data_IF_797586655997
#
_entry.id   IF_797586655997
#
_cell.length_a   1.000
_cell.length_b   1.000
_cell.length_c   1.000
_cell.angle_alpha   90.00
_cell.angle_beta   90.00
_cell.angle_gamma   90.00
#
_symmetry.space_group_name_H-M   'P 1'
#
loop_
_entity.id
_entity.type
_entity.pdbx_description
1 polymer ?
#
# COMPACT_ATOMS: atom_id res chain seq x y z
N UNK A 1 -9.34 -33.64 15.80
CA UNK A 1 -9.87 -32.31 15.37
C UNK A 1 -8.71 -31.43 15.55
N UNK A 2 -7.40 -31.70 14.67
CA UNK A 2 -6.07 -31.39 15.20
C UNK A 2 -6.01 -29.89 14.90
N UNK A 3 -5.59 -29.30 16.35
CA UNK A 3 -5.58 -27.84 16.62
C UNK A 3 -4.02 -27.99 17.09
N UNK A 4 -3.29 -27.32 15.97
CA UNK A 4 -2.21 -27.44 16.15
C UNK A 4 -1.17 -26.99 14.84
N UNK A 5 -1.78 -25.65 14.50
CA UNK A 5 -1.55 -25.26 13.18
C UNK A 5 -0.23 -23.78 13.53
N UNK A 6 1.08 -24.37 14.19
CA UNK A 6 1.75 -23.43 14.40
C UNK A 6 2.93 -23.09 13.37
N UNK A 7 2.80 -22.01 13.04
CA UNK A 7 3.80 -21.55 12.17
C UNK A 7 4.69 -22.19 12.30
N UNK A 8 5.19 -22.67 10.64
CA UNK A 8 6.98 -22.62 9.98
C UNK A 8 8.18 -21.48 10.70
N UNK A 9 9.29 -22.20 11.22
CA UNK A 9 10.04 -20.51 11.08
C UNK A 9 10.11 -19.78 9.94
N UNK A 10 10.07 -20.11 8.81
CA UNK A 10 10.32 -18.99 7.71
C UNK A 10 9.12 -17.94 7.67
N UNK A 11 7.50 -19.00 8.08
CA UNK A 11 7.03 -18.37 8.11
C UNK A 11 6.82 -16.82 9.25
N UNK A 12 7.34 -17.49 10.08
CA UNK A 12 7.91 -16.68 11.94
C UNK A 12 8.76 -15.34 11.54
N UNK A 13 9.97 -15.73 10.28
CA UNK A 13 10.91 -14.84 10.07
C UNK A 13 9.52 -13.55 9.42
N UNK A 14 8.97 -14.00 8.48
CA UNK A 14 8.63 -13.58 7.04
C UNK A 14 7.65 -12.52 8.23
N UNK A 15 6.85 -12.75 9.09
CA UNK A 15 6.28 -11.65 10.28
C UNK A 15 6.92 -10.90 10.54
N UNK A 16 8.19 -11.32 11.62
CA UNK A 16 8.59 -10.65 12.05
C UNK A 16 9.49 -9.12 11.33
N UNK A 17 9.61 -9.60 10.12
CA UNK A 17 10.62 -8.48 8.59
C UNK A 17 9.21 -7.75 8.52
N UNK A 18 7.83 -8.23 8.41
CA UNK A 18 6.99 -7.09 8.10
C UNK A 18 6.09 -6.54 9.20
N UNK A 19 6.19 -6.90 10.44
CA UNK A 19 6.31 -6.24 11.62
C UNK A 19 7.14 -4.83 11.86
N UNK A 20 8.39 -5.64 12.00
CA UNK A 20 9.20 -4.31 11.60
C UNK A 20 9.47 -3.42 11.03
N UNK A 21 8.94 -3.91 9.63
CA UNK A 21 8.89 -2.79 8.12
C UNK A 21 7.84 -1.55 8.56
N UNK A 22 6.41 -1.81 9.35
CA UNK A 22 5.76 -1.89 9.43
C UNK A 22 5.25 -0.59 10.48
N UNK A 23 6.30 -1.07 11.41
CA UNK A 23 6.46 0.13 12.56
C UNK A 23 6.13 1.53 12.10
N UNK A 24 7.47 1.60 11.47
CA UNK A 24 7.38 3.19 11.62
C UNK A 24 6.31 4.12 10.51
N UNK A 25 5.71 3.25 10.25
CA UNK A 25 4.16 3.81 9.46
C UNK A 25 3.05 3.45 10.62
N UNK A 26 2.85 2.80 11.17
CA UNK A 26 1.98 2.32 12.40
C UNK A 26 1.05 3.27 12.98
N UNK A 27 1.70 4.34 13.34
CA UNK A 27 0.59 5.10 13.85
C UNK A 27 -0.33 6.03 12.91
N UNK A 28 0.51 5.76 11.42
CA UNK A 28 -0.23 6.96 10.36
C UNK A 28 -1.11 6.03 9.35
N UNK A 29 -0.73 4.77 9.22
CA UNK A 29 -1.41 4.07 8.29
C UNK A 29 -2.57 2.89 8.98
N UNK A 30 -3.84 2.76 8.65
CA UNK A 30 -4.54 1.72 9.05
C UNK A 30 -3.61 0.84 7.79
N UNK A 31 -4.79 -0.58 8.90
CA UNK A 31 -4.74 -2.27 7.93
C UNK A 31 -4.75 -1.83 6.22
N UNK A 32 -6.01 -1.10 6.45
CA UNK A 32 -6.79 -0.90 5.20
C UNK A 32 -6.42 0.15 4.25
N UNK A 33 -5.40 1.09 4.93
CA UNK A 33 -4.35 1.79 3.91
C UNK A 33 -3.05 0.93 3.42
N UNK A 34 -2.35 0.14 4.39
CA UNK A 34 -1.55 -1.18 4.09
C UNK A 34 -2.04 -1.47 2.72
N UNK A 35 -3.59 -2.54 2.99
CA UNK A 35 -4.02 -3.89 2.19
C UNK A 35 -4.07 -2.47 0.89
N UNK A 36 -4.84 -1.50 0.71
CA UNK A 36 -4.72 -0.43 -0.39
C UNK A 36 -3.30 -0.43 -1.15
N UNK A 37 -2.17 -0.17 -0.52
CA UNK A 37 -0.60 0.05 -0.97
C UNK A 37 -0.05 -1.22 -1.71
N UNK A 38 -0.36 -2.24 -1.09
CA UNK A 38 0.19 -3.94 -1.62
C UNK A 38 -0.78 -4.07 -2.61
N UNK A 39 -2.00 -3.16 -3.08
CA UNK A 39 -3.02 -3.91 -3.95
C UNK A 39 -2.34 -2.89 -4.97
N UNK A 40 -2.03 -1.53 -4.63
CA UNK A 40 -1.69 -0.60 -6.15
C UNK A 40 -0.18 -1.70 -6.50
N UNK A 41 0.48 -2.10 -5.27
CA UNK A 41 2.13 -2.61 -6.03
C UNK A 41 1.80 -4.03 -7.03
N UNK A 42 0.60 -4.31 -6.50
CA UNK A 42 0.32 -6.03 -7.48
C UNK A 42 -0.09 -5.37 -8.76
N UNK A 43 -0.93 -4.57 -9.03
CA UNK A 43 -1.34 -3.97 -9.81
C UNK A 43 -1.34 -2.60 -10.45
N UNK A 44 -0.03 -2.24 -10.63
CA UNK A 44 0.10 -0.76 -11.20
C UNK A 44 -0.81 -0.73 -12.18
N UNK A 45 -0.92 1.01 -12.15
CA UNK A 45 -1.96 1.79 -13.37
C UNK A 45 -3.13 1.15 -13.19
N UNK A 46 -3.86 0.53 -12.26
CA UNK A 46 -5.49 0.60 -11.31
C UNK A 46 -5.80 1.82 -11.47
N UNK A 47 -6.80 2.12 -11.58
CA UNK A 47 -7.63 3.85 -11.85
C UNK A 47 -8.40 3.18 -9.40
N UNK A 48 -9.11 4.41 -9.05
CA UNK A 48 -9.94 4.65 -7.49
C UNK A 48 -10.71 3.23 -7.73
N UNK A 49 -11.57 3.24 -8.89
CA UNK A 49 -12.91 2.58 -9.35
C UNK A 49 -12.36 0.95 -8.71
N UNK A 50 -11.15 0.82 -9.86
CA UNK A 50 -11.22 -0.67 -9.55
C UNK A 50 -10.28 -1.11 -8.26
N UNK A 51 -9.56 -0.09 -7.70
CA UNK A 51 -8.77 -0.46 -6.47
C UNK A 51 -10.27 -0.26 -5.04
N UNK A 52 -11.32 0.00 -5.29
CA UNK A 52 -12.30 -0.09 -4.23
C UNK A 52 -13.27 -1.38 -4.78
N UNK A 53 -13.38 -1.86 -5.44
CA UNK A 53 -13.60 -3.14 -6.36
C UNK A 53 -12.68 -4.27 -5.39
N UNK A 54 -11.23 -4.28 -5.75
CA UNK A 54 -10.40 -5.13 -5.56
C UNK A 54 -10.24 -5.29 -3.64
N UNK A 55 -10.33 -4.02 -2.80
CA UNK A 55 -10.25 -3.86 -1.80
C UNK A 55 -11.66 -4.15 -0.98
N UNK A 56 -12.52 -4.30 -1.78
CA UNK A 56 -13.77 -4.93 -1.26
C UNK A 56 -14.36 -3.30 -0.16
N UNK A 57 -14.18 -2.14 -0.39
CA UNK A 57 -14.36 -0.85 -0.13
C UNK A 57 -15.57 0.00 -0.82
N UNK A 58 -16.64 0.75 -0.48
CA UNK A 58 -17.25 1.61 -1.20
C UNK A 58 -16.02 2.24 -1.77
N UNK A 59 -16.46 3.04 -2.99
CA UNK A 59 -15.43 4.22 -4.07
C UNK A 59 -15.21 5.16 -2.94
N UNK A 60 -16.09 5.94 -2.04
CA UNK A 60 -15.52 6.84 -1.26
C UNK A 60 -14.72 6.36 -0.23
N UNK A 61 -14.64 5.35 0.14
CA UNK A 61 -13.98 4.81 0.80
C UNK A 61 -12.08 4.74 0.40
N UNK A 62 -12.61 4.17 -0.55
CA UNK A 62 -11.51 3.91 -1.39
C UNK A 62 -10.41 5.29 -1.59
N UNK A 63 -11.71 6.34 -2.02
CA UNK A 63 -11.07 7.45 -2.76
C UNK A 63 -10.07 7.90 -1.16
N UNK A 64 -10.48 7.93 -0.20
CA UNK A 64 -9.81 8.19 1.00
C UNK A 64 -8.80 7.77 1.28
N UNK A 65 -8.90 5.93 1.39
CA UNK A 65 -7.33 5.81 1.09
C UNK A 65 -6.26 6.14 0.64
N UNK A 66 -7.21 6.38 -0.72
CA UNK A 66 -5.37 6.40 -2.13
C UNK A 66 -5.44 8.38 -1.08
N UNK A 67 -6.19 9.07 -0.81
CA UNK A 67 -5.63 10.49 -0.53
C UNK A 67 -4.47 10.16 0.74
N UNK A 68 -4.95 9.29 1.35
CA UNK A 68 -3.91 9.24 2.86
C UNK A 68 -2.75 8.59 2.04
N UNK A 69 -2.59 7.51 1.06
CA UNK A 69 -1.71 7.36 0.55
C UNK A 69 -0.76 7.89 -0.34
N UNK A 70 -1.62 9.31 -0.93
CA UNK A 70 -1.20 10.14 -1.85
C UNK A 70 -0.39 11.54 -0.85
N UNK A 71 -0.40 11.44 0.46
CA UNK A 71 0.13 12.68 1.42
C UNK A 71 -0.99 13.66 1.49
N UNK A 72 -2.24 13.71 1.23
CA UNK A 72 -3.40 14.64 0.87
C UNK A 72 -3.90 15.00 2.76
N UNK A 73 -3.76 14.27 3.10
CA UNK A 73 -4.76 14.31 4.49
C UNK A 73 -3.76 14.37 5.48
N UNK A 74 -3.72 15.57 6.51
CA UNK A 74 -3.02 15.63 7.23
C UNK A 74 -3.38 15.91 8.83
N UNK A 75 -3.03 14.99 9.53
CA UNK A 75 -3.20 15.34 11.06
C UNK A 75 -2.52 16.33 11.56
N UNK A 76 -2.98 17.15 12.66
CA UNK A 76 -2.66 17.97 13.24
C UNK A 76 -1.33 17.94 14.20
N UNK A 77 -0.40 18.16 13.95
CA UNK A 77 0.92 17.61 14.78
C UNK A 77 1.91 16.54 14.41
N UNK A 78 1.22 15.69 12.96
CA UNK A 78 2.45 15.09 12.63
C UNK A 78 3.36 15.32 11.21
N UNK A 79 4.11 15.46 10.84
CA UNK A 79 4.84 15.50 9.17
C UNK A 79 3.98 14.41 8.42
N UNK A 80 3.31 15.30 7.33
CA UNK A 80 2.39 14.29 6.46
C UNK A 80 3.41 13.05 5.98
N UNK A 81 2.61 12.15 5.89
CA UNK A 81 3.36 10.67 5.81
C UNK A 81 3.37 11.35 4.22
N UNK A 82 5.33 10.58 3.88
CA UNK A 82 5.51 10.88 2.58
C UNK A 82 4.84 10.09 1.45
N UNK A 83 4.46 10.86 0.35
CA UNK A 83 3.32 9.90 -0.79
C UNK A 83 3.87 8.91 -0.52
N UNK A 84 3.29 7.51 -0.49
CA UNK A 84 3.96 6.13 -1.33
C UNK A 84 3.30 5.88 -2.51
N UNK A 85 2.13 6.27 -2.72
CA UNK A 85 1.09 6.33 -4.31
C UNK A 85 1.74 7.82 -5.12
N UNK A 86 1.77 7.60 -6.60
CA UNK A 86 1.59 8.81 -7.31
C UNK A 86 0.42 8.24 -8.26
N UNK A 87 -0.16 9.57 -8.45
CA UNK A 87 -0.76 9.23 -9.66
C UNK A 87 -1.10 9.68 -11.40
N UNK A 88 -1.10 9.14 -12.27
CA UNK A 88 -0.51 9.73 -13.28
C UNK A 88 -1.73 9.69 -14.43
N UNK A 89 -1.91 10.60 -14.89
CA UNK A 89 -3.31 10.24 -16.52
C UNK A 89 -2.71 9.09 -17.29
N UNK A 90 -3.92 8.34 -17.46
CA UNK A 90 -3.47 7.20 -18.09
C UNK A 90 -3.16 7.94 -20.20
N UNK A 91 -2.24 7.46 -20.30
CA UNK A 91 -2.02 8.10 -22.03
C UNK A 91 -3.28 7.30 -22.94
N UNK A 92 -3.79 6.41 -22.73
CA UNK A 92 -4.81 5.53 -23.55
C UNK A 92 -6.16 6.34 -23.22
N UNK A 93 -6.38 7.25 -22.04
CA UNK A 93 -7.57 7.46 -21.41
C UNK A 93 -7.09 8.21 -20.67
N UNK A 94 -7.15 9.81 -20.95
CA UNK A 94 -7.04 11.16 -20.24
C UNK A 94 -8.30 11.27 -19.19
N UNK A 95 -9.34 10.45 -18.82
CA UNK A 95 -10.11 10.46 -17.71
C UNK A 95 -9.90 9.47 -16.88
N UNK A 96 -9.23 8.69 -17.55
CA UNK A 96 -8.25 7.82 -16.08
C UNK A 96 -7.43 8.38 -15.78
N UNK A 97 -7.37 8.46 -13.25
CA UNK A 97 -5.91 8.24 -13.62
C UNK A 97 -5.64 6.99 -12.14
N UNK A 98 -4.47 6.86 -13.27
CA UNK A 98 -3.52 5.70 -12.48
C UNK A 98 -3.15 5.59 -11.85
N UNK A 99 -3.21 4.52 -10.63
CA UNK A 99 -2.19 4.81 -9.14
C UNK A 99 -1.05 3.90 -9.68
N UNK A 100 0.58 4.29 -9.22
CA UNK A 100 1.57 3.74 -9.21
C UNK A 100 2.12 3.93 -7.97
N UNK A 101 2.89 2.83 -7.34
CA UNK A 101 3.78 3.40 -5.97
C UNK A 101 4.84 4.60 -6.69
N UNK A 102 4.56 5.22 -5.66
CA UNK A 102 6.23 6.48 -5.57
C UNK A 102 7.30 5.67 -5.09
N UNK A 103 8.43 6.26 -5.39
CA UNK A 103 9.53 5.74 -4.78
C UNK A 103 9.54 5.55 -3.25
N UNK A 104 9.19 6.34 -2.34
CA UNK A 104 8.70 5.44 -0.67
C UNK A 104 8.18 4.78 -0.80
N UNK A 105 6.87 4.30 -1.64
CA UNK A 105 5.86 3.85 -1.44
C UNK A 105 6.45 2.08 -2.09
N UNK A 106 7.53 1.85 -3.10
CA UNK A 106 8.44 0.90 -3.58
C UNK A 106 9.30 0.70 -2.24
N UNK A 107 10.13 1.58 -1.87
CA UNK A 107 11.07 1.12 -0.36
C UNK A 107 10.30 0.31 0.34
N UNK A 108 9.26 0.84 0.72
CA UNK A 108 8.39 0.45 1.85
C UNK A 108 7.71 -0.99 1.80
N UNK A 109 7.35 -1.15 0.84
CA UNK A 109 6.66 -2.59 -0.21
C UNK A 109 7.57 -3.55 -0.37
N UNK A 110 9.43 -2.84 -0.70
CA UNK A 110 10.50 -3.49 -0.40
C UNK A 110 10.66 -4.36 0.75
N UNK A 111 10.81 -3.66 1.58
CA UNK A 111 11.16 -3.93 3.31
C UNK A 111 9.90 -4.96 3.48
N UNK A 112 8.77 -4.87 3.51
CA UNK A 112 7.46 -5.66 4.05
C UNK A 112 7.72 -6.98 3.53
N UNK A 113 7.71 -7.01 1.57
CA UNK A 113 8.17 -8.13 1.50
C UNK A 113 9.42 -9.26 1.09
N UNK A 114 10.28 -8.37 1.80
CA UNK A 114 11.55 -9.02 2.01
C UNK A 114 12.37 -9.03 0.78
N UNK A 115 11.77 -8.72 -0.53
CA UNK A 115 12.74 -8.89 -1.95
C UNK A 115 13.04 -7.13 -1.94
N UNK A 116 14.22 -7.00 -2.75
CA UNK A 116 14.93 -5.88 -3.09
C UNK A 116 13.92 -5.55 -4.66
N UNK A 117 12.82 -4.87 -4.53
CA UNK A 117 12.33 -4.73 -5.76
C UNK A 117 13.78 -4.11 -6.86
N UNK A 118 13.76 -4.49 -7.84
CA UNK A 118 14.72 -4.19 -9.25
C UNK A 118 13.60 -2.61 -9.40
N UNK A 119 14.46 -1.96 -9.38
CA UNK A 119 13.67 -0.40 -10.10
C UNK A 119 13.28 -0.84 -11.89
N UNK A 120 12.38 -0.92 -11.40
CA UNK A 120 11.83 -0.76 -13.42
C UNK A 120 12.50 0.39 -14.13
N UNK A 121 12.99 0.20 -15.47
CA UNK A 121 13.68 1.19 -16.13
C UNK A 121 12.81 1.45 -17.08
#
# INVERSE_FOLDING_TARGET
MDMNSTLTQEQHRAAERMAAALQPVQDQLSLAHLVSLLTVATHPGLSVNELAERVGAPQATASRYVSVLLGRYQGQGTPPPKPLIAQEISPDDPRKRALFLSQDGQELVSQVVGARLGAMK
#
